data_IF_904146622692
#
_entry.id   IF_904146622692
#
_cell.length_a   1.000
_cell.length_b   1.000
_cell.length_c   1.000
_cell.angle_alpha   90.00
_cell.angle_beta   90.00
_cell.angle_gamma   90.00
#
_symmetry.space_group_name_H-M   'P 1'
#
loop_
_entity.id
_entity.type
_entity.pdbx_description
1 polymer ?
#
# COMPACT_ATOMS: atom_id res chain seq x y z
N UNK A 1 -3.00 -27.22 38.60
CA UNK A 1 -2.69 -26.17 38.76
C UNK A 1 -1.51 -25.92 37.32
N UNK A 2 -1.11 -26.76 37.30
CA UNK A 2 0.21 -26.63 36.53
C UNK A 2 -0.32 -27.06 35.07
N UNK A 3 -0.99 -27.64 34.67
CA UNK A 3 -1.93 -27.61 33.34
C UNK A 3 -2.61 -25.81 32.71
N UNK A 4 -2.67 -25.29 33.71
CA UNK A 4 -3.34 -23.81 33.53
C UNK A 4 -2.17 -22.86 33.26
N UNK A 5 -0.69 -23.16 33.29
CA UNK A 5 0.29 -22.46 33.19
C UNK A 5 1.10 -23.37 32.14
N UNK A 6 0.52 -24.45 31.46
CA UNK A 6 1.00 -24.98 30.68
C UNK A 6 -0.13 -24.36 29.23
N UNK A 7 -1.08 -24.28 29.86
CA UNK A 7 -2.20 -23.52 28.75
C UNK A 7 -2.00 -21.55 28.35
N UNK A 8 -1.98 -21.81 29.44
CA UNK A 8 -1.32 -20.02 29.57
C UNK A 8 -0.04 -19.68 28.13
N UNK A 9 0.58 -20.66 28.95
CA UNK A 9 2.09 -20.81 27.87
C UNK A 9 1.79 -20.91 26.51
N UNK A 10 0.85 -22.08 26.08
CA UNK A 10 0.74 -22.68 24.73
C UNK A 10 0.01 -21.12 23.67
N UNK A 11 -1.03 -20.87 24.65
CA UNK A 11 -1.87 -19.58 24.26
C UNK A 11 -1.28 -18.38 23.69
N UNK A 12 -0.22 -17.81 24.54
CA UNK A 12 0.90 -17.02 24.23
C UNK A 12 1.59 -17.43 23.21
N UNK A 13 2.18 -18.75 22.75
CA UNK A 13 3.05 -19.25 22.01
C UNK A 13 2.30 -19.09 20.41
N UNK A 14 0.94 -20.00 21.10
CA UNK A 14 0.16 -19.46 19.63
C UNK A 14 -0.36 -18.23 19.12
N UNK A 15 -0.35 -17.71 19.37
CA UNK A 15 -0.91 -16.24 19.78
C UNK A 15 0.33 -15.31 19.10
N UNK A 16 1.52 -15.77 19.60
CA UNK A 16 3.14 -15.57 18.71
C UNK A 16 3.46 -16.03 17.33
N UNK A 17 3.08 -17.04 17.51
CA UNK A 17 3.03 -18.11 15.83
C UNK A 17 2.21 -17.23 15.08
N UNK A 18 0.89 -16.82 15.08
CA UNK A 18 -0.20 -16.80 14.25
C UNK A 18 0.58 -15.33 13.81
N UNK A 19 0.77 -14.59 14.72
CA UNK A 19 1.57 -13.24 14.61
C UNK A 19 2.03 -12.97 13.69
N UNK A 20 3.83 -13.86 13.65
CA UNK A 20 4.82 -14.47 13.07
C UNK A 20 3.84 -14.14 11.86
N UNK A 21 3.23 -15.41 11.66
CA UNK A 21 3.20 -15.66 10.34
C UNK A 21 2.19 -14.88 9.47
N UNK A 22 1.51 -14.19 10.15
CA UNK A 22 0.45 -13.13 9.32
C UNK A 22 1.59 -11.91 8.98
N UNK A 23 2.79 -11.61 9.79
CA UNK A 23 3.36 -10.84 9.79
C UNK A 23 4.50 -11.10 8.40
N UNK A 24 4.82 -12.50 8.42
CA UNK A 24 5.51 -12.67 6.97
C UNK A 24 4.78 -12.93 5.73
N UNK A 25 3.64 -13.53 5.85
CA UNK A 25 2.69 -13.31 4.88
C UNK A 25 2.64 -12.09 4.64
N UNK A 26 2.22 -11.23 4.99
CA UNK A 26 2.06 -9.86 4.37
C UNK A 26 3.37 -9.31 3.96
N UNK A 27 4.77 -9.79 4.29
CA UNK A 27 5.56 -9.11 4.01
C UNK A 27 6.34 -9.85 2.25
N UNK A 28 5.30 -11.19 2.27
CA UNK A 28 5.71 -12.31 1.08
C UNK A 28 4.56 -11.43 0.07
N UNK A 29 3.50 -11.04 0.36
CA UNK A 29 2.95 -10.34 -0.57
C UNK A 29 3.14 -9.49 -1.55
N UNK A 30 3.64 -9.06 -2.32
CA UNK A 30 3.67 -8.20 -3.64
C UNK A 30 2.14 -7.45 -3.70
N UNK A 31 2.10 -6.40 -3.10
CA UNK A 31 0.84 -5.61 -3.31
C UNK A 31 0.68 -5.32 -4.83
N UNK A 32 0.03 -6.23 -5.81
CA UNK A 32 0.18 -5.67 -7.00
C UNK A 32 -1.23 -4.44 -7.20
N UNK A 33 -0.80 -3.16 -7.73
CA UNK A 33 -1.72 -2.17 -8.00
C UNK A 33 -2.09 -2.28 -9.24
N UNK A 34 -3.31 -2.23 -9.81
CA UNK A 34 -3.52 -1.24 -11.44
C UNK A 34 -3.16 -0.11 -11.19
N UNK A 35 -3.21 0.91 -12.25
CA UNK A 35 -4.01 2.15 -12.18
C UNK A 35 -4.76 2.41 -11.85
N UNK A 36 -5.97 1.91 -11.68
CA UNK A 36 -7.62 2.43 -11.12
C UNK A 36 -7.39 2.41 -9.70
N UNK A 37 -6.21 1.67 -8.80
CA UNK A 37 -6.12 1.36 -7.31
C UNK A 37 -5.47 2.62 -7.27
N UNK A 38 -4.22 2.68 -7.81
CA UNK A 38 -3.41 3.60 -7.36
C UNK A 38 -4.33 5.30 -7.75
N UNK A 39 -4.74 5.24 -8.70
CA UNK A 39 -5.50 6.47 -9.01
C UNK A 39 -6.95 6.55 -7.70
N UNK A 40 -7.48 5.71 -7.31
CA UNK A 40 -8.61 5.69 -6.33
C UNK A 40 -7.90 6.34 -5.09
N UNK A 41 -6.66 6.02 -5.21
CA UNK A 41 -5.91 6.09 -3.48
C UNK A 41 -5.51 7.49 -3.25
N UNK A 42 -4.65 8.26 -4.93
CA UNK A 42 -5.00 9.37 -5.06
C UNK A 42 -5.37 10.55 -4.89
N UNK A 43 -6.49 9.92 -5.79
CA UNK A 43 -8.40 11.06 -5.28
C UNK A 43 -9.03 11.34 -4.45
N UNK A 44 -8.57 9.76 -3.62
CA UNK A 44 -9.63 9.62 -1.91
C UNK A 44 -8.57 10.78 -1.09
N UNK A 45 -7.48 10.92 -1.23
CA UNK A 45 -6.58 11.74 -0.39
C UNK A 45 -7.00 13.68 -1.17
N UNK A 46 -7.36 14.15 -2.03
CA UNK A 46 -7.53 15.07 -2.79
C UNK A 46 -6.68 15.45 -3.87
N UNK A 47 -6.24 14.77 -4.24
CA UNK A 47 -5.56 14.88 -5.69
C UNK A 47 -6.39 14.96 -6.98
N UNK A 48 -6.31 15.88 -7.80
CA UNK A 48 -6.81 16.10 -8.75
C UNK A 48 -6.12 16.06 -10.40
N UNK A 49 -6.86 15.45 -10.93
CA UNK A 49 -6.37 15.59 -12.65
C UNK A 49 -6.24 16.43 -13.03
N UNK A 50 -5.22 16.67 -13.19
CA UNK A 50 -4.93 18.25 -14.57
C UNK A 50 -4.27 18.17 -15.60
N UNK A 51 -3.82 16.84 -16.28
CA UNK A 51 -3.12 16.84 -17.40
C UNK A 51 -2.87 15.28 -17.58
N UNK A 52 -3.00 15.20 -19.03
CA UNK A 52 -2.32 13.59 -19.69
C UNK A 52 -1.56 13.63 -20.84
N UNK A 53 -0.87 13.40 -20.47
CA UNK A 53 0.33 13.32 -21.69
C UNK A 53 0.77 11.59 -21.71
N UNK A 54 0.21 11.57 -23.30
CA UNK A 54 0.20 9.96 -23.82
C UNK A 54 -0.19 8.93 -22.54
N UNK A 55 0.57 7.94 -21.46
CA UNK A 55 -0.07 6.91 -20.89
C UNK A 55 0.52 7.91 -19.15
N UNK A 56 1.01 8.97 -19.35
CA UNK A 56 1.16 9.53 -17.95
C UNK A 56 0.09 10.40 -17.77
N UNK A 57 -0.75 10.47 -16.33
CA UNK A 57 -1.89 11.16 -16.13
C UNK A 57 -1.28 11.52 -14.83
N UNK A 58 -1.37 13.10 -14.60
CA UNK A 58 -0.60 14.28 -13.90
C UNK A 58 -1.53 14.46 -13.44
N UNK A 59 -1.27 14.76 -11.87
CA UNK A 59 -2.27 15.16 -10.82
C UNK A 59 -1.66 16.47 -9.73
N UNK A 60 -2.91 17.30 -9.28
CA UNK A 60 -2.67 18.23 -8.10
C UNK A 60 -3.53 18.57 -6.98
N UNK A 61 -2.62 18.70 -6.17
CA UNK A 61 -3.47 18.82 -5.18
C UNK A 61 -3.95 20.37 -4.63
N UNK A 62 -4.97 20.56 -3.38
CA UNK A 62 -5.07 22.19 -3.42
C UNK A 62 -4.22 22.76 -2.22
N UNK A 63 -3.39 21.86 -1.33
CA UNK A 63 -2.98 22.30 -0.35
C UNK A 63 -1.28 21.23 -0.12
N UNK A 64 -1.50 20.46 -0.95
CA UNK A 64 0.00 19.88 -1.04
C UNK A 64 0.70 20.43 -2.23
N UNK A 65 2.32 20.18 -2.06
CA UNK A 65 2.66 21.08 -2.94
C UNK A 65 3.38 20.01 -4.11
N UNK A 66 3.79 19.73 -5.57
CA UNK A 66 4.03 18.89 -6.13
C UNK A 66 3.53 18.47 -7.00
N UNK A 67 3.45 17.23 -7.68
CA UNK A 67 2.98 16.88 -8.71
C UNK A 67 2.54 14.96 -8.37
N UNK A 68 1.88 14.51 -8.30
CA UNK A 68 1.79 13.08 -8.71
C UNK A 68 1.66 12.98 -10.08
N UNK A 69 2.40 12.09 -10.45
CA UNK A 69 2.43 10.94 -11.71
C UNK A 69 2.43 9.74 -12.21
N UNK A 70 0.96 9.22 -12.61
CA UNK A 70 0.81 7.84 -12.18
C UNK A 70 1.09 7.73 -13.98
N UNK A 71 1.66 6.30 -14.22
CA UNK A 71 1.38 5.92 -15.42
C UNK A 71 0.74 4.99 -15.54
N UNK A 72 -0.22 5.01 -16.60
CA UNK A 72 -1.45 4.48 -17.27
C UNK A 72 -1.16 3.21 -18.54
N UNK A 73 -0.43 2.01 -17.80
CA UNK A 73 -0.06 1.11 -18.70
C UNK A 73 -1.06 -0.19 -18.08
N UNK A 74 -1.13 -1.30 -19.18
CA UNK A 74 -2.07 -2.47 -18.77
C UNK A 74 -1.17 -3.22 -18.07
N UNK A 75 -1.76 -4.41 -17.26
CA UNK A 75 -1.39 -4.87 -16.11
C UNK A 75 -0.89 -4.30 -14.81
N UNK A 76 0.00 -4.97 -14.11
CA UNK A 76 -0.10 -4.15 -12.91
C UNK A 76 1.24 -3.06 -12.73
N UNK A 77 1.51 -2.26 -11.68
CA UNK A 77 2.01 -1.45 -12.03
C UNK A 77 3.35 -2.10 -11.15
N UNK A 78 4.78 -2.03 -10.98
CA UNK A 78 5.46 -2.16 -10.78
C UNK A 78 5.81 -2.08 -8.84
N UNK A 79 5.73 -2.40 -7.98
CA UNK A 79 6.20 -1.99 -6.75
C UNK A 79 7.06 -0.73 -6.18
N UNK A 80 8.12 -0.78 -6.85
CA UNK A 80 8.77 0.70 -7.23
C UNK A 80 8.35 1.59 -7.47
N UNK A 81 7.71 1.50 -8.98
CA UNK A 81 6.67 2.49 -9.16
C UNK A 81 5.41 3.40 -8.83
N UNK A 82 4.73 2.32 -7.93
CA UNK A 82 3.67 2.13 -6.88
C UNK A 82 4.12 2.71 -5.13
N UNK A 83 5.26 2.69 -4.59
CA UNK A 83 6.61 2.86 -3.77
C UNK A 83 6.42 4.18 -4.22
N UNK A 84 6.92 5.28 -5.32
CA UNK A 84 7.33 6.19 -5.97
C UNK A 84 6.01 7.37 -5.68
N UNK A 85 4.85 6.82 -6.58
CA UNK A 85 3.77 7.19 -6.55
C UNK A 85 3.14 7.89 -5.09
N UNK A 86 3.29 7.01 -4.15
CA UNK A 86 2.61 7.27 -2.60
C UNK A 86 3.69 7.96 -2.33
N UNK A 87 4.74 7.99 -2.25
CA UNK A 87 5.92 9.23 -1.79
C UNK A 87 5.54 10.73 -2.47
N UNK A 88 5.59 10.81 -3.41
CA UNK A 88 5.19 11.80 -4.12
C UNK A 88 3.86 12.64 -3.68
N UNK A 89 2.72 11.47 -3.72
CA UNK A 89 1.37 11.55 -3.22
C UNK A 89 1.52 12.29 -0.89
N UNK A 90 2.78 12.03 -0.97
CA UNK A 90 2.84 12.10 0.96
C UNK A 90 2.52 11.59 1.65
N UNK A 91 1.93 10.08 1.12
CA UNK A 91 1.13 9.09 2.07
C UNK A 91 2.02 8.35 2.35
N UNK A 92 3.18 8.50 1.41
CA UNK A 92 4.17 7.53 2.31
C UNK A 92 5.62 8.03 3.25
#
# INVERSE_FOLDING_TARGET
KISVIFYVFYVYFYWHYVKYVLLYTCKEETIQMRFREIEKIVLNDGWELVDVRGSHHQYKHPTKTGKVTIPNHRGDIPQRVVNSILKQAGLK
#
